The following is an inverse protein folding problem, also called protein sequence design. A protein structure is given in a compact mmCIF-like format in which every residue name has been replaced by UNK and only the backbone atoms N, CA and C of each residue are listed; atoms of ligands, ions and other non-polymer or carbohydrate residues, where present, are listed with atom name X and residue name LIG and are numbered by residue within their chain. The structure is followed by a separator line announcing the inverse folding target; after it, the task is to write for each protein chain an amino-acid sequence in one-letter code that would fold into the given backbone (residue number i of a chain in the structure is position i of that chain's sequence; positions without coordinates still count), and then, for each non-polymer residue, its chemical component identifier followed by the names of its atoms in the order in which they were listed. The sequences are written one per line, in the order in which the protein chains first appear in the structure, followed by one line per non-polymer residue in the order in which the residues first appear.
data_IF_624623927327
#
_entry.id   IF_624623927327
#
_cell.length_a   1.000
_cell.length_b   1.000
_cell.length_c   1.000
_cell.angle_alpha   90.00
_cell.angle_beta   90.00
_cell.angle_gamma   90.00
#
_symmetry.space_group_name_H-M   'P 1'
#
loop_
_entity.id
_entity.type
_entity.pdbx_description
1 polymer ?
#
# COMPACT_ATOMS: atom_id res chain seq x y z
N UNK A 1 -5.30 -1.89 -12.95
CA UNK A 1 -4.42 -1.13 -13.18
C UNK A 1 -3.47 -1.21 -14.41
N UNK A 2 -3.50 -0.78 -15.15
CA UNK A 2 -2.73 -0.83 -16.36
C UNK A 2 -1.44 -0.43 -15.94
N UNK A 3 -0.01 -1.07 -16.30
CA UNK A 3 1.20 -0.63 -15.55
C UNK A 3 2.13 0.38 -16.99
N UNK A 4 2.23 1.60 -17.12
CA UNK A 4 2.62 2.60 -17.67
C UNK A 4 4.53 2.36 -17.58
N UNK A 5 4.53 3.05 -16.41
CA UNK A 5 6.03 2.77 -15.91
C UNK A 5 6.40 2.12 -14.76
N UNK A 6 7.08 1.07 -14.44
CA UNK A 6 7.19 0.85 -13.11
C UNK A 6 8.67 0.58 -12.73
N UNK A 7 8.79 0.34 -11.35
CA UNK A 7 10.15 0.17 -10.57
C UNK A 7 9.09 -0.71 -9.66
N UNK A 8 9.97 -1.60 -8.70
CA UNK A 8 9.66 -2.63 -7.83
C UNK A 8 8.40 -2.21 -7.46
N UNK A 9 7.64 -3.12 -6.38
CA UNK A 9 6.41 -3.13 -5.96
C UNK A 9 5.60 -2.25 -6.79
N UNK A 10 5.17 -3.09 -7.97
CA UNK A 10 4.35 -2.29 -9.02
C UNK A 10 2.79 -3.06 -8.52
N UNK A 11 2.79 -3.81 -7.84
CA UNK A 11 1.49 -4.44 -7.35
C UNK A 11 1.24 -4.02 -6.05
N UNK A 12 1.99 -3.09 -5.07
CA UNK A 12 1.64 -2.93 -3.77
C UNK A 12 0.74 -1.37 -4.03
N UNK A 13 1.50 -0.73 -5.25
CA UNK A 13 1.55 0.56 -5.36
C UNK A 13 -0.30 0.57 -6.10
N UNK A 14 -0.24 -0.39 -7.01
CA UNK A 14 -1.97 -0.82 -7.28
C UNK A 14 -2.62 -0.75 -6.43
N UNK A 15 -2.80 -1.44 -5.25
CA UNK A 15 -3.61 -1.38 -4.70
C UNK A 15 -3.93 -0.24 -3.58
N UNK A 16 -2.49 0.74 -3.54
CA UNK A 16 -2.63 1.35 -2.63
C UNK A 16 -3.18 2.90 -3.51
N UNK A 17 -2.81 3.02 -4.62
CA UNK A 17 -3.79 3.57 -5.52
C UNK A 17 -4.69 3.57 -6.05
N UNK A 18 -5.24 2.40 -5.89
CA UNK A 18 -6.11 1.70 -6.63
C UNK A 18 -7.58 2.37 -5.31
N UNK A 19 -7.24 2.26 -3.95
CA UNK A 19 -7.86 2.62 -3.21
C UNK A 19 -8.19 3.56 -2.92
N UNK A 20 -6.88 5.18 -3.02
CA UNK A 20 -7.34 6.01 -3.08
C UNK A 20 -7.93 6.65 -4.58
N UNK A 21 -7.57 6.50 -5.56
CA UNK A 21 -8.81 6.59 -6.49
C UNK A 21 -10.01 6.34 -6.35
N UNK A 22 -10.57 4.88 -6.04
CA UNK A 22 -11.80 4.26 -5.52
C UNK A 22 -12.40 5.27 -4.38
N UNK A 23 -11.76 5.79 -3.40
CA UNK A 23 -12.20 6.93 -2.24
C UNK A 23 -12.57 8.20 -3.19
N UNK A 24 -11.74 8.56 -3.97
CA UNK A 24 -12.14 9.95 -4.92
C UNK A 24 -12.60 10.04 -5.60
N UNK A 25 -13.32 8.98 -6.19
CA UNK A 25 -14.56 8.61 -7.03
C UNK A 25 -15.90 8.58 -6.59
N UNK A 26 -15.62 8.01 -5.88
CA UNK A 26 -17.01 7.65 -4.22
C UNK A 26 -17.52 8.86 -3.59
N UNK A 27 -16.70 9.35 -3.24
CA UNK A 27 -16.68 10.96 -2.78
C UNK A 27 -17.45 11.84 -3.73
N UNK A 28 -16.92 12.19 -5.11
CA UNK A 28 -17.49 12.72 -5.85
C UNK A 28 -19.00 12.06 -6.31
N UNK A 29 -19.38 10.77 -5.89
CA UNK A 29 -20.48 10.53 -6.25
C UNK A 29 -21.39 10.51 -5.19
N UNK A 30 -21.02 10.87 -3.96
CA UNK A 30 -21.71 11.28 -2.54
C UNK A 30 -22.25 13.13 -3.12
N UNK A 31 -20.46 14.00 -2.96
CA UNK A 31 -20.89 15.37 -3.56
C UNK A 31 -21.88 16.09 -4.57
N UNK A 32 -22.20 14.55 -5.32
CA UNK A 32 -23.21 14.52 -6.20
C UNK A 32 -24.65 14.38 -6.22
N UNK A 33 -25.10 13.36 -4.85
CA UNK A 33 -26.25 13.52 -4.86
C UNK A 33 -26.27 11.86 -5.11
N UNK A 34 -25.55 11.18 -5.91
CA UNK A 34 -25.97 10.03 -6.02
C UNK A 34 -25.74 9.06 -5.44
N UNK A 35 -24.92 9.22 -4.33
CA UNK A 35 -24.75 8.28 -3.15
C UNK A 35 -25.02 9.08 -2.32
N UNK A 36 -25.74 8.06 -0.70
CA UNK A 36 -25.85 8.85 0.37
C UNK A 36 -25.01 9.16 1.02
N UNK A 37 -23.87 8.20 1.23
CA UNK A 37 -23.11 8.30 1.86
C UNK A 37 -21.58 7.53 1.24
N UNK A 38 -20.41 7.48 2.19
CA UNK A 38 -19.12 6.73 1.20
C UNK A 38 -19.29 5.70 1.69
N UNK A 39 -19.57 4.70 0.70
CA UNK A 39 -19.59 2.88 1.53
C UNK A 39 -18.24 2.42 1.55
N UNK A 40 -17.45 2.76 1.91
CA UNK A 40 -16.27 2.11 2.64
C UNK A 40 -15.87 2.34 3.95
N UNK A 41 -15.68 0.94 4.32
CA UNK A 41 -15.65 0.68 5.99
C UNK A 41 -14.22 1.09 6.69
N UNK A 42 -12.89 1.24 6.13
CA UNK A 42 -11.96 1.17 6.20
C UNK A 42 -11.06 1.52 5.01
N UNK A 43 -9.59 2.26 5.02
CA UNK A 43 -8.61 2.36 4.14
C UNK A 43 -8.13 0.82 3.54
N UNK A 44 -7.41 0.88 2.69
CA UNK A 44 -6.51 -0.69 2.27
C UNK A 44 -5.02 -0.20 1.79
N UNK A 45 -4.20 -0.25 2.38
CA UNK A 45 -2.94 -0.41 1.28
C UNK A 45 -1.99 -0.88 1.33
N UNK A 46 -0.95 -1.19 0.87
CA UNK A 46 -0.15 -2.49 0.56
C UNK A 46 1.81 -1.43 0.38
N UNK A 47 2.61 -2.82 0.46
CA UNK A 47 3.85 -2.33 0.60
C UNK A 47 4.97 -3.56 0.26
N UNK A 48 5.59 -3.22 -0.25
CA UNK A 48 6.80 -4.90 -0.39
C UNK A 48 7.80 -4.87 0.35
N UNK A 49 8.31 -5.17 1.38
CA UNK A 49 9.65 -5.81 2.01
C UNK A 49 10.26 -6.93 1.92
N UNK A 50 11.54 -7.31 2.20
CA UNK A 50 12.36 -8.10 1.58
C UNK A 50 13.34 -8.38 2.70
N UNK A 51 14.47 -9.22 2.22
CA UNK A 51 15.82 -9.63 2.36
C UNK A 51 16.73 -9.66 1.20
N UNK A 52 17.86 -8.04 1.54
CA UNK A 52 18.29 -7.87 0.22
C UNK A 52 20.30 -8.20 0.99
N UNK A 53 20.89 -9.00 0.66
CA UNK A 53 22.04 -9.30 1.24
C UNK A 53 22.13 -9.51 2.67
N UNK A 54 20.99 -10.59 3.55
CA UNK A 54 20.83 -10.51 4.84
C UNK A 54 20.50 -9.51 5.48
N UNK A 55 20.15 -8.11 4.95
CA UNK A 55 19.31 -7.20 5.54
C UNK A 55 18.37 -6.82 5.33
N UNK A 56 17.04 -6.59 6.10
CA UNK A 56 15.77 -5.90 6.06
C UNK A 56 15.44 -4.95 5.44
N UNK A 57 14.52 -5.07 4.02
CA UNK A 57 14.61 -3.99 3.29
C UNK A 57 13.08 -3.37 3.06
N UNK A 58 12.59 -2.93 3.59
CA UNK A 58 11.46 -1.38 3.11
C UNK A 58 11.25 -0.56 1.88
N UNK A 59 9.77 -1.24 1.26
CA UNK A 59 9.82 -0.73 -0.30
C UNK A 59 10.93 -1.20 -1.26
N UNK A 60 11.32 -2.15 -1.70
CA UNK A 60 12.19 -2.64 -2.72
C UNK A 60 11.83 -2.08 -3.92
N UNK A 61 12.91 -1.59 -4.65
CA UNK A 61 13.26 -0.95 -5.95
C UNK A 61 13.38 -2.35 -6.57
N UNK A 62 13.16 -2.06 -8.16
CA UNK A 62 13.15 -3.18 -9.08
C UNK A 62 14.71 -3.98 -8.85
N UNK A 63 15.68 -2.88 -8.94
CA UNK A 63 17.10 -4.09 -8.78
C UNK A 63 17.19 -4.56 -7.41
N UNK A 64 16.86 -4.33 -6.31
CA UNK A 64 16.79 -5.07 -4.86
C UNK A 64 15.49 -6.23 -5.19
N UNK A 65 14.42 -5.92 -5.53
CA UNK A 65 13.44 -6.89 -5.66
C UNK A 65 14.29 -8.18 -6.92
N UNK A 66 15.30 -8.17 -7.46
CA UNK A 66 15.98 -8.87 -8.50
C UNK A 66 17.13 -9.79 -7.91
N UNK A 67 17.37 -9.25 -6.82
CA UNK A 67 18.49 -9.90 -5.72
C UNK A 67 17.95 -10.09 -4.70
N UNK A 68 16.77 -10.00 -4.23
CA UNK A 68 16.19 -10.46 -2.64
C UNK A 68 16.34 -11.89 -2.59
N UNK A 69 16.85 -12.12 -1.49
CA UNK A 69 16.87 -13.29 -0.58
C UNK A 69 15.23 -14.44 -0.22
N UNK A 70 14.35 -12.67 0.45
CA UNK A 70 13.05 -13.19 0.15
C UNK A 70 12.86 -12.28 -0.58
N UNK A 71 11.39 -12.23 -0.91
CA UNK A 71 10.23 -11.04 -1.37
C UNK A 71 8.90 -11.31 -0.83
N UNK A 72 8.34 -9.99 -0.19
CA UNK A 72 7.25 -10.24 0.59
C UNK A 72 6.19 -9.09 0.24
N UNK A 73 5.38 -9.39 0.02
CA UNK A 73 4.07 -8.38 -0.37
C UNK A 73 3.01 -8.34 1.19
N UNK A 74 3.29 -7.08 1.40
CA UNK A 74 1.67 -7.00 2.47
C UNK A 74 0.60 -6.31 2.25
N UNK A 75 -0.46 -6.40 2.54
CA UNK A 75 -1.99 -5.56 2.43
C UNK A 75 -2.22 -5.55 3.54
N UNK A 76 -2.77 -4.67 4.18
CA UNK A 76 -3.63 -4.45 5.51
C UNK A 76 -4.17 -3.24 5.53
N UNK A 77 -5.49 -3.28 6.02
CA UNK A 77 -6.73 -2.16 6.29
C UNK A 77 -6.20 -1.13 7.47
N UNK A 78 -6.54 0.15 7.21
CA UNK A 78 -6.09 0.79 8.11
C UNK A 78 -6.36 1.18 9.47
N UNK A 79 -7.40 -0.26 9.68
CA UNK A 79 -7.42 -1.00 11.36
C UNK A 79 -6.39 -1.71 11.60
N UNK A 80 -5.14 -2.05 10.75
CA UNK A 80 -3.74 -3.05 11.51
C UNK A 80 -3.67 -4.31 11.02
N UNK A 81 -4.75 -4.77 10.46
CA UNK A 81 -5.64 -6.08 10.05
C UNK A 81 -5.12 -6.64 8.45
N UNK A 82 -4.71 -8.07 8.55
CA UNK A 82 -3.83 -8.33 7.12
C UNK A 82 -5.04 -8.95 6.50
N UNK A 83 -5.12 -8.61 4.88
CA UNK A 83 -5.74 -8.83 3.83
C UNK A 83 -4.76 -10.28 3.30
N UNK A 84 -3.49 -9.23 3.15
CA UNK A 84 -2.75 -10.39 2.38
C UNK A 84 -1.50 -10.37 3.08
N UNK A 85 -0.87 -11.56 3.39
CA UNK A 85 0.34 -11.69 3.27
C UNK A 85 1.21 -12.30 2.51
N UNK A 86 2.10 -12.10 1.44
CA UNK A 86 2.44 -12.96 0.55
C UNK A 86 4.00 -12.89 0.47
N UNK A 87 4.97 -14.44 0.85
CA UNK A 87 5.83 -14.08 1.44
C UNK A 87 6.89 -15.53 0.67
N UNK A 88 7.74 -15.27 -0.45
CA UNK A 88 8.71 -16.32 -0.84
C UNK A 88 9.76 -16.38 -0.77
N UNK A 89 10.68 -17.52 -0.20
CA UNK A 89 12.08 -17.52 -0.03
C UNK A 89 12.64 -17.78 -1.59
N UNK A 90 13.62 -17.10 -2.17
CA UNK A 90 14.22 -16.99 -3.37
C UNK A 90 15.38 -17.95 -3.44
N UNK A 91 15.74 -18.05 -2.57
CA UNK A 91 17.05 -18.72 -2.42
C UNK A 91 17.39 -20.03 -1.23
N UNK A 92 17.19 -19.49 -0.05
CA UNK A 92 17.09 -20.36 0.99
C UNK A 92 15.92 -20.02 1.87
N UNK A 93 15.34 -21.34 2.51
CA UNK A 93 14.32 -20.65 3.62
C UNK A 93 14.46 -19.86 4.63
N UNK A 94 13.68 -18.87 5.10
CA UNK A 94 13.84 -17.92 6.21
C UNK A 94 13.57 -18.31 7.22
N UNK A 95 14.02 -18.04 8.40
CA UNK A 95 12.95 -18.40 9.98
C UNK A 95 12.35 -17.31 10.46
N UNK A 96 11.55 -18.08 10.68
CA UNK A 96 10.45 -17.14 11.96
C UNK A 96 10.69 -15.63 12.65
N UNK A 97 11.62 -15.75 12.74
CA UNK A 97 12.42 -13.98 13.43
C UNK A 97 12.57 -12.69 12.06
N UNK A 98 12.78 -13.52 11.01
CA UNK A 98 12.62 -12.59 10.08
C UNK A 98 11.03 -12.51 9.22
N UNK A 99 10.42 -13.75 9.42
CA UNK A 99 8.90 -13.23 8.94
C UNK A 99 8.39 -11.96 9.94
N UNK A 100 8.70 -12.26 11.38
CA UNK A 100 8.51 -11.08 12.19
C UNK A 100 8.39 -9.75 11.98
N UNK A 101 10.25 -9.84 11.73
CA UNK A 101 10.74 -8.45 11.78
C UNK A 101 10.78 -7.71 10.24
N UNK A 102 9.85 -8.51 8.95
CA UNK A 102 9.47 -7.84 7.36
C UNK A 102 8.10 -7.65 8.27
N UNK A 103 7.53 -8.36 8.88
CA UNK A 103 5.64 -7.58 8.90
C UNK A 103 5.50 -6.30 10.23
N UNK A 104 6.75 -6.29 10.83
CA UNK A 104 6.77 -5.22 11.73
C UNK A 104 6.75 -3.81 10.38
N UNK A 105 7.80 -4.11 9.78
CA UNK A 105 8.59 -3.44 8.68
C UNK A 105 7.42 -2.30 7.79
N UNK A 106 6.85 -3.63 7.37
CA UNK A 106 5.65 -3.37 6.44
C UNK A 106 4.54 -3.03 7.22
N UNK A 107 4.31 -3.33 8.59
CA UNK A 107 3.43 -2.10 9.15
C UNK A 107 3.90 -0.72 9.45
N UNK A 108 5.09 -0.45 9.24
CA UNK A 108 5.53 1.03 9.43
C UNK A 108 5.35 1.45 8.01
N UNK A 109 5.52 0.79 6.99
CA UNK A 109 5.50 1.26 5.53
C UNK A 109 4.12 1.49 5.63
N UNK A 110 3.47 0.59 5.60
CA UNK A 110 1.70 0.49 5.56
C UNK A 110 1.56 2.39 6.41
N UNK A 111 1.58 2.56 7.43
CA UNK A 111 1.24 3.29 8.24
C UNK A 111 1.72 5.18 7.66
N UNK A 112 2.79 4.81 7.08
CA UNK A 112 3.15 5.91 6.35
C UNK A 112 2.51 5.93 4.94
N UNK A 113 2.04 5.11 3.80
CA UNK A 113 1.32 5.12 3.13
C UNK A 113 0.20 5.73 3.25
N UNK A 114 -0.53 5.00 4.32
CA UNK A 114 -1.98 5.46 4.72
C UNK A 114 -2.26 7.22 5.49
N UNK A 115 -0.99 7.64 6.00
CA UNK A 115 -1.00 9.09 6.12
C UNK A 115 -0.76 10.06 5.19
N UNK A 116 0.11 9.77 3.94
CA UNK A 116 -0.26 10.34 2.70
C UNK A 116 -1.31 10.16 1.65
N UNK A 117 -2.27 9.25 1.74
CA UNK A 117 -3.48 8.83 1.52
C UNK A 117 -4.61 9.69 1.94
N UNK A 118 -4.20 10.05 3.05
CA UNK A 118 -5.18 11.13 3.71
C UNK A 118 -5.04 12.12 3.61
N UNK A 119 -3.33 12.47 3.50
CA UNK A 119 -3.26 14.07 3.44
C UNK A 119 -3.62 13.85 1.78
N UNK A 120 -3.63 14.05 0.73
CA UNK A 120 -4.36 13.89 -0.84
C UNK A 120 -5.46 13.66 -0.40
N UNK A 121 -6.40 12.80 0.30
CA UNK A 121 -7.80 12.95 0.51
C UNK A 121 -8.43 14.19 1.02
N UNK A 122 -7.78 14.58 2.12
CA UNK A 122 -7.56 15.87 2.33
C UNK A 122 -7.57 17.18 2.08
N UNK A 123 -6.95 17.16 1.21
CA UNK A 123 -5.63 18.53 -0.14
C UNK A 123 -7.13 18.59 -1.21
N UNK A 124 -7.33 17.62 -1.50
CA UNK A 124 -8.24 17.73 -2.72
C UNK A 124 -9.86 18.27 -2.44
N UNK A 125 -10.46 17.84 -1.16
CA UNK A 125 -11.75 18.41 -0.68
C UNK A 125 -11.27 19.54 -0.44
N UNK A 126 -10.52 20.22 0.40
CA UNK A 126 -10.11 21.31 1.11
C UNK A 126 -10.24 22.34 0.13
N UNK A 127 -9.69 21.89 -1.02
CA UNK A 127 -9.43 22.76 -2.56
C UNK A 127 -10.51 23.35 -3.32
N UNK A 128 -12.08 22.52 -3.00
CA UNK A 128 -13.03 22.35 -3.93
C UNK A 128 -14.32 23.22 -2.91
N UNK A 129 -13.91 24.02 -2.28
CA UNK A 129 -14.70 25.05 -1.83
C UNK A 129 -14.54 26.58 -1.69
N UNK A 130 -13.48 26.73 -3.03
CA UNK A 130 -13.23 28.15 -3.07
C UNK A 130 -13.81 28.61 -5.02
N UNK A 131 -15.19 27.89 -5.45
CA UNK A 131 -15.25 28.25 -6.54
C UNK A 131 -16.96 28.24 -6.69
N UNK A 132 -17.52 29.47 -6.59
CA UNK A 132 -19.02 29.76 -6.81
C UNK A 132 -18.75 31.03 -7.03
#
# INVERSE_FOLDING_TARGET
CDVIEADGGTRCAAVSGGYLALHLALKRAVDAGTLKALPLDDSVAAISVGVVGGMPVVDLEYQEDCVADVDMNVVMTGNGRFIEVQATAESEPFERSVLDELLRLAGEGIAQIKAEQMGIITRTYAGGRGGA
#
